data_IF_513679222368
#
_entry.id   IF_513679222368
#
_cell.length_a   1.000
_cell.length_b   1.000
_cell.length_c   1.000
_cell.angle_alpha   90.00
_cell.angle_beta   90.00
_cell.angle_gamma   90.00
#
_symmetry.space_group_name_H-M   'P 1'
#
loop_
_entity.id
_entity.type
_entity.pdbx_description
1 polymer ?
#
# COMPACT_ATOMS: atom_id res chain seq x y z
N UNK A 1 6.55 4.66 -0.73
CA UNK A 1 6.01 3.24 -0.83
C UNK A 1 6.98 3.02 1.02
N UNK A 2 6.18 2.81 1.68
CA UNK A 2 6.43 2.82 2.99
C UNK A 2 6.61 0.91 2.74
N UNK A 3 7.66 0.90 3.70
CA UNK A 3 8.43 -0.83 3.71
C UNK A 3 7.27 -1.74 4.96
N UNK A 4 6.65 -2.69 4.52
CA UNK A 4 5.69 -3.06 5.31
C UNK A 4 6.29 -4.28 5.89
N UNK A 5 6.87 -4.67 6.85
CA UNK A 5 7.10 -6.52 7.60
C UNK A 5 6.03 -7.42 7.24
N UNK A 6 6.57 -8.14 7.15
CA UNK A 6 5.23 -9.10 6.84
C UNK A 6 5.59 -10.18 8.18
N UNK A 7 3.58 -9.87 7.89
CA UNK A 7 3.38 -10.42 9.70
C UNK A 7 2.53 -12.04 9.29
N UNK A 8 2.33 -13.17 10.38
CA UNK A 8 1.97 -14.80 9.80
C UNK A 8 1.11 -14.51 9.71
N UNK A 9 0.21 -15.12 9.03
CA UNK A 9 -1.19 -15.42 8.28
C UNK A 9 -1.92 -15.73 9.92
N UNK A 10 -3.00 -15.36 9.35
CA UNK A 10 -4.30 -15.59 10.44
C UNK A 10 -4.33 -17.46 10.57
N UNK A 11 -4.21 -17.79 11.18
CA UNK A 11 -4.75 -19.07 12.14
C UNK A 11 -5.65 -19.44 11.30
N UNK A 12 -7.32 -19.09 11.61
CA UNK A 12 -8.92 -19.07 10.94
C UNK A 12 -8.49 -19.14 9.22
N UNK A 13 -7.63 -18.11 8.52
CA UNK A 13 -7.29 -18.36 7.30
C UNK A 13 -6.65 -19.89 6.76
N UNK A 14 -5.29 -20.46 7.91
CA UNK A 14 -5.01 -21.62 6.96
C UNK A 14 -5.82 -22.57 7.18
N UNK A 15 -6.98 -22.42 8.79
CA UNK A 15 -7.74 -23.49 8.66
C UNK A 15 -9.10 -23.90 7.48
N UNK A 16 -8.98 -22.57 7.36
CA UNK A 16 -10.42 -22.73 6.41
C UNK A 16 -9.58 -22.63 5.19
N UNK A 17 -8.70 -22.59 4.64
CA UNK A 17 -7.61 -23.30 3.11
C UNK A 17 -7.87 -25.09 3.38
N UNK A 18 -7.45 -25.06 4.33
CA UNK A 18 -7.62 -26.71 4.31
C UNK A 18 -8.96 -27.33 4.29
N UNK A 19 -9.99 -26.59 4.95
CA UNK A 19 -10.86 -27.12 4.87
C UNK A 19 -11.84 -27.01 3.16
N UNK A 20 -11.87 -26.17 2.73
CA UNK A 20 -11.93 -25.49 1.67
C UNK A 20 -11.25 -25.49 0.11
N UNK A 21 -11.10 -26.70 -0.38
CA UNK A 21 -9.25 -26.91 -0.88
C UNK A 21 -10.18 -26.50 -2.63
N UNK A 22 -11.06 -26.34 -2.77
CA UNK A 22 -12.03 -26.33 -3.94
C UNK A 22 -12.44 -24.73 -3.95
N UNK A 23 -12.32 -24.23 -3.11
CA UNK A 23 -12.94 -22.70 -3.22
C UNK A 23 -11.84 -22.13 -3.83
N UNK A 24 -12.91 -20.73 -4.43
CA UNK A 24 -12.47 -20.37 -5.54
C UNK A 24 -12.66 -18.59 -4.54
N UNK A 25 -11.67 -17.35 -5.20
CA UNK A 25 -11.78 -16.38 -4.25
C UNK A 25 -13.06 -15.82 -4.31
N UNK A 26 -14.25 -16.27 -5.22
CA UNK A 26 -15.71 -15.43 -4.50
C UNK A 26 -16.60 -16.55 -3.37
N UNK A 27 -15.88 -17.30 -2.89
CA UNK A 27 -16.83 -18.38 -1.97
C UNK A 27 -15.69 -17.61 -0.30
N UNK A 28 -14.76 -16.59 -0.74
CA UNK A 28 -13.59 -16.40 0.40
C UNK A 28 -14.34 -14.80 0.48
N UNK A 29 -14.26 -13.95 -0.49
CA UNK A 29 -14.27 -12.67 -0.44
C UNK A 29 -15.71 -11.88 -0.08
N UNK A 30 -17.07 -12.71 0.29
CA UNK A 30 -18.20 -12.13 1.02
C UNK A 30 -17.57 -12.52 1.70
N UNK A 31 -16.91 -13.28 2.89
CA UNK A 31 -17.55 -13.69 4.24
C UNK A 31 -16.53 -12.97 5.30
N UNK A 32 -17.01 -13.10 6.52
CA UNK A 32 -16.18 -12.37 7.26
C UNK A 32 -14.64 -12.72 8.22
N UNK A 33 -14.41 -13.85 7.81
CA UNK A 33 -12.82 -14.32 7.26
C UNK A 33 -12.21 -13.67 6.50
N UNK A 34 -12.77 -13.09 5.31
CA UNK A 34 -12.54 -12.05 4.87
C UNK A 34 -11.45 -10.72 5.46
N UNK A 35 -12.83 -10.33 5.96
CA UNK A 35 -12.95 -8.91 7.05
C UNK A 35 -11.43 -9.17 7.94
N UNK A 36 -11.18 -10.35 8.62
CA UNK A 36 -10.80 -10.36 9.88
C UNK A 36 -9.26 -10.38 8.62
N UNK A 37 -8.69 -11.71 7.64
CA UNK A 37 -7.58 -10.96 7.11
C UNK A 37 -7.64 -9.87 6.74
N UNK A 38 -8.14 -8.76 5.73
CA UNK A 38 -8.13 -7.57 5.45
C UNK A 38 -7.93 -6.29 6.78
N UNK A 39 -8.50 -6.68 7.67
CA UNK A 39 -8.44 -5.99 9.25
C UNK A 39 -6.62 -6.41 9.92
N UNK A 40 -6.13 -7.58 9.58
CA UNK A 40 -5.05 -8.42 10.15
C UNK A 40 -3.46 -6.71 8.93
N UNK A 41 -4.45 -7.35 7.45
CA UNK A 41 -3.31 -6.56 6.62
C UNK A 41 -3.03 -4.92 6.98
N UNK A 42 -4.41 -4.54 7.28
CA UNK A 42 -4.40 -3.26 7.64
C UNK A 42 -3.75 -3.07 8.99
N UNK A 43 -3.74 -3.31 9.59
CA UNK A 43 -3.16 -3.47 10.87
C UNK A 43 -1.58 -3.35 10.84
N UNK A 44 -1.33 -4.44 10.10
CA UNK A 44 0.47 -4.53 9.76
C UNK A 44 0.68 -3.36 8.53
N UNK A 45 0.08 -2.98 8.22
CA UNK A 45 0.16 -1.88 7.29
C UNK A 45 -0.28 0.30 7.90
N UNK A 46 -0.47 -0.10 9.49
CA UNK A 46 -0.64 1.11 9.93
C UNK A 46 -1.72 1.54 9.40
N UNK A 47 -3.01 1.36 8.77
CA UNK A 47 -4.18 1.76 9.05
C UNK A 47 -3.74 2.22 7.68
N UNK A 48 -2.68 1.76 6.55
CA UNK A 48 -2.75 2.62 5.22
C UNK A 48 -2.78 1.80 3.87
N UNK A 49 -3.26 2.62 2.74
CA UNK A 49 -2.71 1.75 1.70
C UNK A 49 -1.39 1.12 2.03
N UNK A 50 -1.30 -0.11 0.81
CA UNK A 50 -0.02 -0.51 1.03
C UNK A 50 0.99 0.27 -0.58
N UNK A 51 0.33 0.37 -1.32
CA UNK A 51 0.93 0.88 -2.53
C UNK A 51 1.05 2.71 -2.58
N UNK A 52 -0.11 3.51 -1.80
CA UNK A 52 0.32 5.19 -2.56
C UNK A 52 -0.38 5.54 -0.89
N UNK A 53 -0.09 4.74 -0.07
CA UNK A 53 0.00 5.36 1.74
C UNK A 53 -0.82 6.10 2.03
N UNK A 54 -1.89 5.88 1.35
CA UNK A 54 -3.63 7.09 1.56
C UNK A 54 -3.80 6.14 3.13
N UNK A 55 -4.24 6.71 3.99
CA UNK A 55 -5.14 6.24 5.25
C UNK A 55 -6.04 5.61 4.85
N UNK A 56 -6.84 4.40 5.27
CA UNK A 56 -8.01 3.33 5.06
C UNK A 56 -8.70 4.12 6.36
N UNK A 57 -9.51 5.16 7.12
CA UNK A 57 -10.29 4.76 7.55
C UNK A 57 -10.83 3.49 8.02
N UNK A 58 -11.29 3.40 9.47
CA UNK A 58 -11.81 1.76 10.37
C UNK A 58 -12.85 1.46 10.13
N UNK A 59 -13.91 2.09 8.47
CA UNK A 59 -14.63 1.40 8.80
C UNK A 59 -14.42 0.16 7.50
N UNK A 60 -13.42 0.17 7.31
CA UNK A 60 -13.28 -1.03 6.34
C UNK A 60 -13.96 -1.23 4.71
N UNK A 61 -14.40 0.11 4.35
CA UNK A 61 -15.09 0.01 3.11
C UNK A 61 -14.49 0.71 2.08
N UNK A 62 -13.17 1.52 2.50
CA UNK A 62 -12.37 2.05 1.62
C UNK A 62 -11.25 1.55 1.13
N UNK A 63 -10.95 -0.21 1.37
CA UNK A 63 -9.92 -0.82 1.16
C UNK A 63 -10.78 -2.51 0.92
N UNK A 64 -9.75 -2.75 -0.35
CA UNK A 64 -10.08 -4.39 -0.59
C UNK A 64 -8.36 -5.08 -0.63
N UNK A 65 -8.54 -6.58 -0.46
CA UNK A 65 -7.51 -7.30 -0.32
C UNK A 65 -6.84 -7.44 -2.25
N UNK A 66 -5.78 -6.92 -2.00
CA UNK A 66 -5.60 -7.37 -3.41
C UNK A 66 -4.45 -8.40 -3.47
N UNK A 67 -3.88 -8.84 -4.56
CA UNK A 67 -2.61 -9.73 -4.86
C UNK A 67 -1.54 -8.79 -5.30
N UNK A 68 -0.59 -9.28 -4.79
CA UNK A 68 1.19 -9.18 -5.66
C UNK A 68 1.09 -9.56 -7.05
N UNK A 69 0.88 -10.94 -6.84
CA UNK A 69 0.58 -11.46 -8.20
C UNK A 69 -0.89 -12.25 -8.72
N UNK A 70 -1.27 -11.66 -9.39
CA UNK A 70 -2.88 -11.81 -9.61
C UNK A 70 -3.57 -13.36 -9.96
N UNK A 71 -4.91 -13.06 -9.09
CA UNK A 71 -5.26 -14.69 -9.27
C UNK A 71 -5.48 -15.42 -10.95
N UNK A 72 -5.60 -14.99 -11.60
CA UNK A 72 -6.08 -14.94 -13.04
C UNK A 72 -4.35 -15.74 -13.67
N UNK A 73 -3.43 -15.04 -13.87
CA UNK A 73 -2.02 -15.31 -14.08
C UNK A 73 -1.43 -16.19 -13.56
N UNK A 74 -1.82 -16.34 -11.74
CA UNK A 74 -0.72 -17.19 -10.88
C UNK A 74 -1.78 -17.57 -9.98
N UNK A 75 -2.70 -18.67 -10.52
CA UNK A 75 -3.74 -19.36 -9.98
C UNK A 75 -3.06 -20.06 -8.41
N UNK A 76 -2.15 -20.37 -8.71
CA UNK A 76 -0.98 -20.78 -7.11
C UNK A 76 -0.73 -19.65 -6.12
N UNK A 77 -1.32 -18.85 -6.41
CA UNK A 77 -0.81 -17.39 -5.47
C UNK A 77 -2.30 -17.21 -4.95
N UNK A 78 -3.37 -18.09 -5.35
CA UNK A 78 -4.61 -16.90 -5.06
C UNK A 78 -4.88 -16.94 -3.24
N UNK A 79 -4.67 -18.13 -2.85
CA UNK A 79 -4.56 -17.80 -1.25
C UNK A 79 -3.34 -18.09 -0.61
N UNK A 80 -2.21 -17.84 -1.19
CA UNK A 80 -1.05 -17.42 -0.34
C UNK A 80 -0.79 -15.77 0.19
N UNK A 81 -1.31 -16.34 1.61
CA UNK A 81 -1.25 -14.75 2.17
C UNK A 81 0.09 -14.12 2.06
N UNK A 82 0.99 -14.29 1.79
CA UNK A 82 2.16 -13.49 1.52
C UNK A 82 2.12 -12.76 0.06
N UNK A 83 1.09 -13.19 -0.73
CA UNK A 83 0.89 -12.93 -2.12
C UNK A 83 -0.18 -11.23 -1.81
N UNK A 84 -1.14 -11.13 -0.49
CA UNK A 84 -2.09 -10.39 -0.12
C UNK A 84 -1.28 -9.04 0.48
N UNK A 85 -1.94 -7.79 0.09
CA UNK A 85 -2.14 -6.77 0.29
C UNK A 85 -3.32 -5.68 0.68
N UNK A 86 -3.28 -4.84 1.49
CA UNK A 86 -4.60 -3.99 1.80
C UNK A 86 -3.92 -2.95 1.01
N UNK A 87 -5.11 -2.74 -0.11
CA UNK A 87 -5.18 -1.47 -1.20
C UNK A 87 -6.35 -0.52 -0.73
N UNK A 88 -6.32 0.73 -1.28
CA UNK A 88 -7.56 1.45 -1.67
C UNK A 88 -8.46 1.05 -2.45
N UNK A 89 -9.84 1.50 -2.50
CA UNK A 89 -10.72 1.56 -3.72
C UNK A 89 -10.85 2.00 -4.33
N UNK A 90 -9.85 3.08 -4.83
CA UNK A 90 -9.79 4.36 -5.89
C UNK A 90 -9.13 3.06 -7.42
N UNK A 91 -10.58 3.57 -8.19
CA UNK A 91 -9.99 2.96 -9.61
C UNK A 91 -8.81 3.25 -10.49
N UNK A 92 -8.72 4.76 -9.78
CA UNK A 92 -7.53 5.63 -10.43
C UNK A 92 -6.15 5.29 -10.20
N UNK A 93 -5.93 4.24 -9.39
CA UNK A 93 -4.54 3.62 -8.91
C UNK A 93 -4.61 2.54 -8.01
N UNK A 94 -3.36 1.99 -7.70
CA UNK A 94 -3.39 1.41 -6.65
C UNK A 94 -3.82 -0.20 -7.17
N UNK A 95 -4.39 -1.26 -6.73
CA UNK A 95 -4.75 -2.19 -6.47
C UNK A 95 -5.73 -2.42 -8.48
N UNK A 96 -6.77 -1.55 -8.05
CA UNK A 96 -7.61 -1.14 -9.11
C UNK A 96 -7.07 -0.97 -10.51
N UNK A 97 -6.42 0.06 -10.92
CA UNK A 97 -5.31 0.39 -11.85
C UNK A 97 -4.22 -0.17 -12.39
N UNK A 98 -3.74 -1.09 -11.12
CA UNK A 98 -2.65 -2.58 -11.45
C UNK A 98 -3.40 -3.79 -12.72
N UNK A 99 -4.71 -4.47 -11.61
CA UNK A 99 -5.89 -5.22 -11.89
C UNK A 99 -4.48 -6.19 -12.24
N UNK A 100 -4.39 -7.10 -13.67
CA UNK A 100 -3.45 -8.17 -13.73
C UNK A 100 -2.21 -8.16 -13.81
N UNK A 101 -2.05 -6.45 -14.30
CA UNK A 101 -0.81 -6.21 -14.34
C UNK A 101 0.58 -6.53 -13.41
N UNK A 102 1.45 -7.51 -13.66
CA UNK A 102 2.73 -8.32 -12.98
C UNK A 102 3.31 -8.07 -13.55
N UNK A 103 4.93 -8.06 -13.19
CA UNK A 103 6.19 -8.05 -13.75
C UNK A 103 7.22 -8.58 -12.68
N UNK A 104 8.34 -8.98 -13.03
CA UNK A 104 9.33 -9.76 -12.06
C UNK A 104 9.93 -9.27 -10.97
N UNK A 105 10.20 -7.82 -11.89
CA UNK A 105 11.04 -6.52 -10.44
C UNK A 105 10.16 -5.72 -10.03
N UNK A 106 8.58 -6.15 -10.24
CA UNK A 106 7.88 -5.78 -9.51
C UNK A 106 8.04 -4.60 -8.22
N UNK A 107 8.36 -3.30 -8.12
CA UNK A 107 9.03 -2.77 -6.71
C UNK A 107 7.38 -3.30 -5.74
N UNK A 108 7.89 -4.11 -4.78
CA UNK A 108 6.99 -4.81 -4.14
C UNK A 108 6.98 -4.06 -2.50
N UNK A 109 5.97 -3.43 -1.51
CA UNK A 109 6.11 -2.63 0.02
C UNK A 109 6.90 -4.05 0.55
N UNK A 110 6.87 -5.36 0.31
CA UNK A 110 7.35 -6.40 1.29
C UNK A 110 9.15 -6.15 0.85
N UNK A 111 9.37 -5.51 -0.16
CA UNK A 111 11.17 -6.06 -0.40
C UNK A 111 11.57 -4.66 0.67
N UNK A 112 12.26 -5.02 1.70
CA UNK A 112 13.13 -3.75 2.74
C UNK A 112 13.85 -2.46 2.20
N UNK A 113 13.95 -2.64 0.64
CA UNK A 113 14.59 -1.64 -0.42
C UNK A 113 13.63 -0.55 -0.99
N UNK A 114 12.36 -1.09 -0.94
CA UNK A 114 11.59 -0.63 -1.27
C UNK A 114 11.10 1.10 -1.52
N UNK A 115 11.36 1.27 -0.26
CA UNK A 115 11.25 2.96 -0.11
C UNK A 115 11.91 3.73 -0.55
N UNK A 116 13.69 3.18 -0.33
CA UNK A 116 14.72 3.95 -1.21
C UNK A 116 14.66 4.29 -2.36
N UNK A 117 13.86 3.28 -3.33
CA UNK A 117 13.79 3.51 -4.60
C UNK A 117 12.73 4.81 -5.34
N UNK A 118 12.18 5.24 -4.13
CA UNK A 118 11.52 6.44 -4.51
C UNK A 118 11.63 7.27 -3.76
N UNK A 119 11.52 8.60 -4.22
CA UNK A 119 11.34 9.79 -3.62
C UNK A 119 10.39 11.14 -4.02
N UNK A 120 10.33 11.91 -3.81
CA UNK A 120 9.06 12.76 -3.81
C UNK A 120 10.16 14.40 -4.73
N UNK A 121 8.32 14.93 -5.72
CA UNK A 121 9.32 16.42 -5.79
C UNK A 121 7.75 17.24 -4.96
N UNK A 122 8.41 18.37 -4.88
CA UNK A 122 7.50 19.69 -4.25
C UNK A 122 5.96 19.62 -4.83
N UNK A 123 6.08 19.22 -6.20
CA UNK A 123 4.48 19.77 -6.79
C UNK A 123 3.94 18.15 -6.10
N UNK A 124 4.10 17.32 -5.69
CA UNK A 124 3.52 15.88 -4.88
C UNK A 124 3.50 15.02 -6.05
N UNK A 125 4.53 14.64 -7.19
CA UNK A 125 5.01 13.74 -7.94
C UNK A 125 5.84 12.73 -7.04
N UNK A 126 5.39 11.46 -7.32
CA UNK A 126 6.62 10.52 -7.21
C UNK A 126 7.04 10.01 -8.17
N UNK A 127 8.53 10.33 -7.48
CA UNK A 127 9.29 9.63 -8.54
C UNK A 127 10.38 8.31 -8.24
N UNK A 128 11.23 7.33 -8.98
CA UNK A 128 12.23 7.03 -8.90
C UNK A 128 13.45 7.94 -8.33
N UNK A 129 14.16 7.24 -7.13
CA UNK A 129 14.89 8.14 -6.78
C UNK A 129 16.43 8.55 -7.17
N UNK A 130 16.70 6.95 -7.98
CA UNK A 130 17.23 7.17 -9.18
C UNK A 130 16.78 7.04 -10.44
N UNK A 131 17.13 7.98 -11.14
CA UNK A 131 16.34 7.94 -12.84
C UNK A 131 16.25 7.07 -14.08
N UNK A 132 17.76 6.00 -13.49
CA UNK A 132 17.99 4.89 -14.47
C UNK A 132 17.12 3.48 -13.85
N UNK A 133 16.23 3.89 -12.88
CA UNK A 133 15.31 2.42 -11.94
C UNK A 133 14.31 2.43 -13.15
N UNK A 134 14.39 1.50 -13.89
CA UNK A 134 12.61 1.26 -14.91
C UNK A 134 11.92 0.34 -14.25
N UNK A 135 12.68 -0.32 -13.30
CA UNK A 135 11.44 -1.12 -12.45
C UNK A 135 10.33 0.23 -11.42
N UNK A 136 11.25 0.89 -10.95
CA UNK A 136 10.55 1.79 -9.66
C UNK A 136 9.90 2.57 -11.08
N UNK A 137 10.39 3.16 -12.32
CA UNK A 137 9.58 3.88 -13.31
C UNK A 137 8.02 3.28 -13.51
N UNK A 138 8.06 1.73 -13.99
CA UNK A 138 6.92 0.75 -13.89
C UNK A 138 6.30 0.37 -13.07
N UNK A 139 6.64 0.40 -11.98
CA UNK A 139 5.58 0.30 -10.56
C UNK A 139 5.07 1.80 -10.40
N UNK A 140 5.37 2.79 -10.50
CA UNK A 140 4.48 3.85 -10.47
C UNK A 140 3.48 4.21 -11.60
N UNK A 141 3.79 3.79 -13.07
CA UNK A 141 2.91 3.65 -13.83
C UNK A 141 1.82 2.85 -13.90
N UNK A 142 2.31 1.31 -13.96
CA UNK A 142 1.29 0.91 -13.38
C UNK A 142 0.11 0.86 -12.36
N UNK A 143 0.77 1.33 -11.56
CA UNK A 143 0.29 1.99 -9.74
C UNK A 143 -0.97 2.84 -9.83
N UNK A 144 -0.73 3.44 -11.14
CA UNK A 144 -1.21 5.01 -11.04
C UNK A 144 -0.91 5.91 -9.81
N UNK A 145 0.35 5.81 -9.69
CA UNK A 145 0.74 6.58 -8.00
C UNK A 145 1.11 8.11 -8.29
N UNK A 146 0.74 8.71 -9.61
CA UNK A 146 1.02 9.72 -10.14
C UNK A 146 -0.92 10.51 -10.54
N UNK A 147 -1.78 10.07 -10.54
CA UNK A 147 -3.24 10.28 -10.66
C UNK A 147 -2.95 11.61 -9.83
N UNK A 148 -4.08 12.17 -10.48
CA UNK A 148 -4.35 14.20 -10.32
C UNK A 148 -4.63 13.85 -9.19
N UNK A 149 -5.54 13.00 -8.41
CA UNK A 149 -5.57 12.84 -6.72
C UNK A 149 -4.97 12.73 -5.87
N UNK A 150 -3.94 11.91 -6.63
CA UNK A 150 -2.62 11.76 -5.50
C UNK A 150 -1.64 12.30 -5.26
N UNK A 151 -1.35 13.25 -6.56
CA UNK A 151 -0.43 14.39 -6.70
C UNK A 151 -0.72 15.64 -5.80
N UNK A 152 -2.13 16.16 -6.15
CA UNK A 152 -2.82 17.01 -5.45
C UNK A 152 -2.58 16.59 -3.84
N UNK A 153 -2.93 15.91 -3.51
CA UNK A 153 -3.44 15.03 -1.89
C UNK A 153 -1.40 15.21 -1.35
N UNK A 154 -0.75 14.80 -2.35
CA UNK A 154 0.86 14.88 -1.91
C UNK A 154 1.33 16.54 -1.70
N UNK A 155 0.84 17.22 -2.90
CA UNK A 155 1.50 18.32 -3.18
C UNK A 155 0.44 19.30 -1.57
N UNK A 156 -0.77 19.11 -1.21
CA UNK A 156 -1.31 19.46 0.08
C UNK A 156 -0.27 19.56 1.11
N UNK A 157 -0.51 18.27 1.68
CA UNK A 157 0.70 18.10 2.60
C UNK A 157 2.35 18.34 2.49
N UNK A 158 2.79 18.50 1.45
CA UNK A 158 4.21 19.47 1.36
C UNK A 158 3.97 21.04 1.59
N UNK A 159 2.82 21.35 1.04
CA UNK A 159 2.88 22.92 1.28
C UNK A 159 2.08 22.76 2.87
N UNK A 160 1.53 22.19 3.45
CA UNK A 160 1.02 22.82 4.90
C UNK A 160 2.73 22.17 5.86
N UNK A 161 3.29 21.41 5.63
CA UNK A 161 4.86 20.70 6.13
C UNK A 161 5.97 21.92 5.56
N UNK A 162 5.74 22.89 4.58
CA UNK A 162 6.64 23.64 4.24
C UNK A 162 6.39 25.24 5.13
N UNK A 163 5.03 25.87 5.81
CA UNK A 163 5.00 26.56 6.48
C UNK A 163 4.63 26.19 7.89
N UNK A 164 5.38 25.12 7.95
CA UNK A 164 5.27 24.82 9.73
C UNK A 164 6.68 24.44 10.12
N UNK A 165 6.88 24.70 11.61
CA UNK A 165 8.47 24.30 12.13
C UNK A 165 8.74 23.08 12.46
N UNK A 166 9.85 22.71 12.08
CA UNK A 166 10.57 21.83 12.08
C UNK A 166 10.13 20.54 13.27
N UNK A 167 10.64 21.31 14.46
CA UNK A 167 10.73 20.66 15.82
C UNK A 167 9.08 20.66 15.72
N UNK A 168 8.36 21.21 15.09
CA UNK A 168 7.15 21.07 15.87
C UNK A 168 6.22 19.97 15.19
N UNK A 169 6.59 19.41 13.46
CA UNK A 169 6.10 18.45 13.11
C UNK A 169 7.13 17.14 13.75
N UNK A 170 8.26 16.94 14.37
CA UNK A 170 9.08 16.19 14.73
C UNK A 170 8.67 15.85 16.31
N UNK A 171 8.05 16.95 16.75
CA UNK A 171 7.22 17.17 18.21
C UNK A 171 6.20 15.97 17.83
N UNK A 172 5.27 16.47 16.99
CA UNK A 172 3.83 16.26 16.45
C UNK A 172 4.33 14.85 15.98
N UNK A 173 5.06 13.85 14.99
CA UNK A 173 5.40 12.67 14.85
C UNK A 173 6.14 11.97 16.39
N UNK A 174 6.51 12.09 17.23
CA UNK A 174 7.00 11.42 17.86
C UNK A 174 5.78 11.50 19.19
N UNK A 175 4.73 12.70 19.55
CA UNK A 175 3.72 12.43 20.13
C UNK A 175 2.71 11.95 19.61
N UNK A 176 2.54 12.40 18.23
CA UNK A 176 1.40 11.48 17.71
C UNK A 176 2.07 9.98 17.52
N UNK A 177 1.55 9.17 17.84
CA UNK A 177 2.40 7.59 17.85
C UNK A 177 2.36 7.27 16.54
N UNK A 178 1.40 7.26 15.18
CA UNK A 178 1.11 7.94 14.13
C UNK A 178 0.74 9.08 13.44
N UNK A 179 1.36 9.77 12.27
CA UNK A 179 0.87 10.91 11.38
C UNK A 179 -0.58 9.99 11.13
N UNK A 180 -2.07 10.11 11.34
CA UNK A 180 -2.79 9.83 11.14
C UNK A 180 -3.72 10.05 10.14
N UNK A 181 -2.82 10.74 9.00
CA UNK A 181 -3.53 11.63 7.27
C UNK A 181 -2.98 10.13 6.35
N UNK A 182 -2.01 9.50 6.48
CA UNK A 182 -1.59 8.76 5.84
C UNK A 182 -0.20 9.43 5.11
N UNK A 183 0.39 8.83 3.87
CA UNK A 183 1.34 9.33 2.93
C UNK A 183 3.12 9.39 3.82
N UNK A 184 2.98 8.54 4.86
CA UNK A 184 3.95 8.44 5.67
C UNK A 184 5.24 8.81 4.79
N UNK A 185 5.80 8.31 3.95
CA UNK A 185 7.02 8.57 3.47
C UNK A 185 7.00 10.20 2.33
N UNK A 186 5.95 10.58 2.73
CA UNK A 186 5.92 12.11 2.05
C UNK A 186 6.79 12.96 2.90
N UNK A 187 5.93 12.41 4.10
CA UNK A 187 6.41 13.06 5.75
C UNK A 187 7.66 13.37 5.92
N UNK A 188 7.88 11.75 5.19
CA UNK A 188 10.01 11.55 5.85
C UNK A 188 10.49 12.30 4.76
N UNK A 189 10.15 12.46 3.45
CA UNK A 189 10.92 13.54 2.33
C UNK A 189 10.67 14.96 3.05
N UNK A 190 10.13 15.38 3.42
CA UNK A 190 10.19 16.99 4.26
C UNK A 190 11.21 17.04 5.17
N UNK A 191 10.89 15.84 6.17
CA UNK A 191 12.13 16.15 7.66
C UNK A 191 13.58 15.98 6.79
N UNK A 192 14.14 16.11 6.05
CA UNK A 192 14.98 15.85 5.09
C UNK A 192 15.59 16.58 3.92
#
# INVERSE_FOLDING_TARGET
MKHIKRQQSPVSFEQWKNENRTANWNDFSGTDLYKEVKNQLLNQQEQMCGYCEILIIKNGKSSHIEHLKDKQNFPKEEFNYDNFIASCQHRDSCGHKKGTNYFSNFVSPFDPNCQSRFTYTRNGRIIPSDKKDKDAIKTINILGLNCKRLVDRRKGIINTLEDMDNNYIEQSLKNCKEWYCGFYTVIEYMMH
#
